data_IF_990906948371
#
_entry.id   IF_990906948371
#
_cell.length_a   1.000
_cell.length_b   1.000
_cell.length_c   1.000
_cell.angle_alpha   90.00
_cell.angle_beta   90.00
_cell.angle_gamma   90.00
#
_symmetry.space_group_name_H-M   'P 1'
#
loop_
_entity.id
_entity.type
_entity.pdbx_description
1 polymer ?
#
# COMPACT_ATOMS: atom_id res chain seq x y z
N UNK A 1 -63.14 31.45 56.15
CA UNK A 1 -61.86 31.99 55.40
C UNK A 1 -61.26 30.60 54.75
N UNK A 2 -61.14 30.51 53.23
CA UNK A 2 -60.58 30.13 52.65
C UNK A 2 -59.60 29.75 52.06
N UNK A 3 -58.10 29.86 52.46
CA UNK A 3 -56.89 29.65 51.48
C UNK A 3 -57.12 28.93 49.82
N UNK A 4 -56.52 30.30 49.32
CA UNK A 4 -56.43 29.85 47.87
C UNK A 4 -55.22 29.79 47.71
N UNK A 5 -54.62 28.35 47.61
CA UNK A 5 -52.89 27.78 47.05
C UNK A 5 -52.96 27.94 46.15
N UNK A 6 -52.23 29.04 45.47
CA UNK A 6 -51.80 29.43 43.67
C UNK A 6 -50.85 28.46 43.12
N UNK A 7 -50.68 27.51 42.37
CA UNK A 7 -49.88 26.28 42.06
C UNK A 7 -49.14 27.41 40.70
N UNK A 8 -47.85 27.57 40.92
CA UNK A 8 -46.85 27.45 39.82
C UNK A 8 -46.52 27.03 38.84
N UNK A 9 -46.76 26.98 37.80
CA UNK A 9 -46.33 25.87 36.46
C UNK A 9 -45.11 26.58 36.17
N UNK A 10 -44.28 25.18 36.64
CA UNK A 10 -42.70 25.42 35.88
C UNK A 10 -42.86 24.82 34.57
N UNK A 11 -42.42 25.36 34.19
CA UNK A 11 -42.51 25.13 32.41
C UNK A 11 -40.90 24.69 31.80
N UNK A 12 -40.44 23.63 31.95
CA UNK A 12 -39.50 23.35 31.44
C UNK A 12 -38.62 23.33 29.78
N UNK A 13 -38.10 24.06 29.12
CA UNK A 13 -37.86 24.42 27.98
C UNK A 13 -36.99 23.43 27.64
N UNK A 14 -37.04 22.27 27.42
CA UNK A 14 -36.08 21.30 26.67
C UNK A 14 -34.84 21.50 25.74
N UNK A 15 -33.59 22.18 25.94
CA UNK A 15 -32.63 22.68 24.63
C UNK A 15 -32.49 21.31 24.20
N UNK A 16 -32.71 21.02 22.82
CA UNK A 16 -32.38 19.88 22.27
C UNK A 16 -31.03 20.25 21.34
N UNK A 17 -29.79 20.37 22.02
CA UNK A 17 -28.75 20.62 21.35
C UNK A 17 -28.47 19.09 20.30
N UNK A 18 -28.81 19.56 18.83
CA UNK A 18 -28.47 18.32 18.28
C UNK A 18 -27.05 18.74 17.94
N UNK A 19 -26.53 17.39 18.28
CA UNK A 19 -24.67 17.13 18.41
C UNK A 19 -25.05 16.66 16.39
N UNK A 20 -24.63 17.49 16.01
CA UNK A 20 -24.14 17.20 14.64
C UNK A 20 -23.04 16.22 14.89
N UNK A 21 -22.95 15.45 14.85
CA UNK A 21 -21.40 14.56 14.80
C UNK A 21 -21.12 14.93 13.26
N UNK A 22 -20.38 15.39 13.17
CA UNK A 22 -19.49 15.38 11.53
C UNK A 22 -18.61 14.00 11.32
N UNK A 23 -18.92 12.97 11.14
CA UNK A 23 -17.83 11.92 11.05
C UNK A 23 -17.45 12.16 9.98
N UNK A 24 -16.23 12.33 10.57
CA UNK A 24 -14.84 12.62 9.95
C UNK A 24 -14.51 11.39 9.29
N UNK A 25 -15.28 11.60 8.00
CA UNK A 25 -14.58 10.50 6.45
C UNK A 25 -13.48 9.94 6.60
N UNK A 26 -12.44 9.00 7.38
CA UNK A 26 -11.69 7.86 7.36
C UNK A 26 -11.36 7.85 6.02
N UNK A 27 -10.19 8.01 5.61
CA UNK A 27 -9.13 7.44 4.06
C UNK A 27 -9.92 5.97 4.00
N UNK A 28 -11.00 6.18 2.92
CA UNK A 28 -11.42 4.97 2.30
C UNK A 28 -10.20 4.32 1.42
N UNK A 29 -10.54 3.06 1.81
CA UNK A 29 -9.85 2.01 0.47
C UNK A 29 -11.13 1.24 0.08
N UNK A 30 -11.07 0.90 -1.56
CA UNK A 30 -11.72 0.39 -2.51
C UNK A 30 -10.79 -0.93 -3.42
N UNK A 31 -11.60 -2.03 -2.75
CA UNK A 31 -10.80 -3.39 -3.62
C UNK A 31 -11.01 -3.50 -5.03
N UNK A 32 -10.09 -4.46 -5.50
CA UNK A 32 -10.46 -4.30 -7.36
C UNK A 32 -12.42 -4.99 -7.24
N UNK A 33 -12.55 -5.86 -6.09
CA UNK A 33 -13.99 -6.57 -6.16
C UNK A 33 -14.92 -5.17 -6.38
N UNK A 34 -14.75 -4.33 -5.30
CA UNK A 34 -16.00 -3.45 -5.06
C UNK A 34 -15.92 -2.55 -5.89
N UNK A 35 -15.12 -1.82 -6.84
CA UNK A 35 -14.75 -0.47 -7.63
C UNK A 35 -15.98 -1.44 -8.67
N UNK A 36 -16.18 0.02 -9.46
CA UNK A 36 -16.91 -0.03 -10.87
C UNK A 36 -16.23 -0.61 -11.81
N UNK A 37 -16.84 -1.33 -12.71
CA UNK A 37 -15.66 -1.84 -14.22
C UNK A 37 -15.39 -0.55 -14.43
N UNK A 38 -15.57 0.64 -14.65
CA UNK A 38 -14.61 1.99 -15.28
C UNK A 38 -13.88 2.18 -14.44
N UNK A 39 -14.14 2.64 -13.34
CA UNK A 39 -12.94 2.94 -12.63
C UNK A 39 -11.66 1.65 -12.40
N UNK A 40 -12.15 0.21 -12.12
CA UNK A 40 -11.20 -0.76 -12.60
C UNK A 40 -10.51 -0.74 -13.66
N UNK A 41 -11.04 -0.30 -14.86
CA UNK A 41 -10.45 -0.64 -16.24
C UNK A 41 -9.25 0.69 -16.44
N UNK A 42 -10.18 1.60 -15.83
CA UNK A 42 -9.16 3.15 -16.22
C UNK A 42 -7.71 2.74 -15.03
N UNK A 43 -7.95 2.43 -14.40
CA UNK A 43 -6.71 2.03 -13.09
C UNK A 43 -5.51 0.91 -13.69
N UNK A 44 -6.19 -0.21 -14.16
CA UNK A 44 -5.80 -1.26 -14.68
C UNK A 44 -4.96 -0.67 -16.01
N UNK A 45 -5.75 -0.42 -16.81
CA UNK A 45 -5.06 0.26 -18.56
C UNK A 45 -4.09 1.22 -18.08
N UNK A 46 -3.95 2.60 -17.17
CA UNK A 46 -2.94 3.00 -16.64
C UNK A 46 -1.57 2.38 -16.11
N UNK A 47 -2.20 1.34 -15.35
CA UNK A 47 -1.18 0.81 -14.73
C UNK A 47 -0.14 -0.53 -15.97
N UNK A 48 -1.15 -1.30 -16.39
CA UNK A 48 -0.12 -1.69 -17.84
C UNK A 48 0.59 -0.77 -18.35
N UNK A 49 -0.44 0.45 -18.92
CA UNK A 49 0.63 1.18 -20.30
C UNK A 49 2.22 1.49 -19.42
N UNK A 50 2.03 1.89 -18.21
CA UNK A 50 3.29 2.88 -17.02
C UNK A 50 4.23 1.04 -17.51
N UNK A 51 3.97 0.09 -17.10
CA UNK A 51 4.84 -1.02 -16.70
C UNK A 51 5.10 -1.58 -18.65
N UNK A 52 4.56 -1.42 -19.61
CA UNK A 52 5.02 -1.41 -20.69
C UNK A 52 5.87 -0.32 -21.14
N UNK A 53 5.79 0.82 -20.89
CA UNK A 53 6.73 2.12 -20.94
C UNK A 53 8.24 1.75 -20.31
N UNK A 54 8.04 0.92 -18.89
CA UNK A 54 9.40 0.55 -18.27
C UNK A 54 9.89 -0.26 -18.63
N UNK A 55 9.29 -1.28 -18.93
CA UNK A 55 9.72 -2.79 -19.89
C UNK A 55 10.36 -2.14 -21.23
N UNK A 56 9.86 -1.22 -21.84
CA UNK A 56 11.12 -0.82 -23.01
C UNK A 56 11.46 0.44 -22.47
N UNK A 57 12.30 0.72 -21.55
CA UNK A 57 12.51 2.23 -21.45
C UNK A 57 12.53 3.21 -21.43
N UNK A 58 11.10 3.69 -21.91
CA UNK A 58 10.66 4.55 -22.70
C UNK A 58 10.39 6.10 -21.88
N UNK A 59 11.48 6.08 -21.86
CA UNK A 59 11.52 7.48 -20.44
C UNK A 59 10.77 8.83 -20.75
N UNK A 60 11.03 9.05 -21.90
CA UNK A 60 10.03 10.03 -22.68
C UNK A 60 8.43 10.06 -22.19
N UNK A 61 8.26 9.25 -22.35
CA UNK A 61 6.86 8.54 -22.24
C UNK A 61 6.20 8.65 -20.88
N UNK A 62 7.64 7.75 -19.25
CA UNK A 62 6.97 8.05 -18.41
C UNK A 62 7.10 9.34 -17.89
N UNK A 63 8.32 10.36 -18.17
CA UNK A 63 8.14 11.66 -17.50
C UNK A 63 7.18 12.59 -17.83
N UNK A 64 6.19 12.15 -18.99
CA UNK A 64 4.90 12.64 -18.98
C UNK A 64 3.70 12.11 -18.09
N UNK A 65 4.07 11.29 -17.84
CA UNK A 65 3.29 10.51 -16.75
C UNK A 65 3.31 10.60 -15.19
N UNK A 66 4.76 11.25 -14.68
CA UNK A 66 5.43 11.49 -14.04
C UNK A 66 3.96 12.69 -12.98
N UNK A 67 3.59 12.53 -11.56
CA UNK A 67 3.26 14.04 -10.56
C UNK A 67 4.76 14.36 -10.59
N UNK A 68 4.36 16.24 -10.32
CA UNK A 68 4.79 17.11 -10.01
C UNK A 68 5.89 16.84 -9.12
N UNK A 69 5.69 16.21 -7.73
CA UNK A 69 6.62 15.95 -6.76
C UNK A 69 7.91 14.78 -7.57
N UNK A 70 7.40 13.78 -7.77
CA UNK A 70 7.63 12.36 -8.93
C UNK A 70 9.11 13.04 -9.61
N UNK A 71 8.88 13.90 -10.35
CA UNK A 71 9.55 14.19 -11.44
C UNK A 71 10.67 15.64 -10.76
N UNK A 72 10.46 15.93 -9.33
CA UNK A 72 11.45 16.82 -9.11
C UNK A 72 12.91 15.69 -8.65
N UNK A 73 12.70 14.54 -8.42
CA UNK A 73 13.79 13.75 -8.60
C UNK A 73 14.11 12.73 -9.95
N UNK A 74 13.53 13.40 -11.19
CA UNK A 74 13.88 12.49 -12.34
C UNK A 74 14.87 11.67 -12.38
N UNK A 75 16.41 12.27 -12.23
CA UNK A 75 17.63 11.28 -12.63
C UNK A 75 17.18 10.05 -11.67
N UNK A 76 16.88 9.59 -10.75
CA UNK A 76 16.79 8.47 -9.22
C UNK A 76 15.65 7.69 -10.26
N UNK A 77 14.65 8.70 -10.56
CA UNK A 77 13.54 7.94 -10.72
C UNK A 77 13.90 6.61 -12.43
N UNK A 78 15.00 7.50 -13.14
CA UNK A 78 15.44 7.09 -14.62
C UNK A 78 16.51 6.15 -14.23
N UNK A 79 17.54 6.57 -13.66
CA UNK A 79 18.16 5.35 -12.95
C UNK A 79 17.84 3.89 -12.54
N UNK A 80 16.62 3.93 -11.69
CA UNK A 80 15.96 2.97 -11.27
C UNK A 80 15.37 2.33 -12.58
N UNK A 81 13.96 3.15 -13.59
CA UNK A 81 13.61 2.74 -14.68
C UNK A 81 14.78 1.59 -15.74
N UNK A 82 15.78 2.20 -16.12
CA UNK A 82 16.80 1.63 -16.65
C UNK A 82 17.48 0.36 -15.95
N UNK A 83 17.38 0.15 -14.45
CA UNK A 83 18.21 -0.50 -13.90
C UNK A 83 16.70 -1.98 -13.94
N UNK A 84 15.87 -1.51 -13.72
CA UNK A 84 15.02 -2.63 -13.90
C UNK A 84 14.13 -3.02 -15.08
N UNK A 85 14.41 -2.28 -16.41
CA UNK A 85 13.85 -2.66 -17.65
C UNK A 85 14.74 -4.17 -18.10
N UNK A 86 16.01 -3.95 -18.00
CA UNK A 86 17.22 -4.88 -18.04
C UNK A 86 16.59 -6.37 -17.37
N UNK A 87 15.73 -6.13 -16.88
CA UNK A 87 15.41 -7.47 -16.01
C UNK A 87 13.48 -7.98 -16.17
N UNK A 88 13.31 -7.27 -16.86
CA UNK A 88 11.48 -7.21 -17.73
C UNK A 88 11.68 -7.54 -18.78
N UNK A 89 12.62 -8.65 -19.46
CA UNK A 89 12.76 -9.40 -20.61
C UNK A 89 11.91 -10.06 -20.38
N UNK A 90 10.28 -10.34 -21.19
CA UNK A 90 9.79 -11.43 -21.02
C UNK A 90 8.44 -11.24 -21.95
N UNK A 91 7.36 -11.68 -21.54
CA UNK A 91 5.94 -11.56 -21.79
C UNK A 91 5.50 -10.37 -21.28
N UNK A 92 3.95 -9.82 -22.20
CA UNK A 92 3.13 -8.57 -21.58
C UNK A 92 3.30 -8.54 -20.06
N UNK A 93 2.90 -6.72 -19.64
CA UNK A 93 2.81 -6.84 -18.23
C UNK A 93 1.36 -7.58 -17.72
N UNK A 94 0.98 -8.27 -16.88
CA UNK A 94 -0.64 -8.72 -16.06
C UNK A 94 -0.53 -7.85 -14.77
N UNK A 95 -1.75 -6.97 -14.71
CA UNK A 95 -2.44 -6.20 -13.87
C UNK A 95 -2.89 -7.11 -12.89
N UNK A 96 -2.70 -8.03 -12.00
CA UNK A 96 -2.50 -8.91 -10.39
C UNK A 96 -3.57 -8.49 -9.87
N UNK A 97 -2.97 -6.88 -8.89
CA UNK A 97 -4.19 -6.53 -8.59
C UNK A 97 -4.24 -5.11 -7.73
N UNK A 98 -5.35 -4.10 -7.52
CA UNK A 98 -5.61 -2.87 -7.80
C UNK A 98 -6.08 -2.42 -6.61
N UNK A 99 -5.94 -1.48 -6.13
CA UNK A 99 -6.69 -0.84 -5.25
C UNK A 99 -6.50 0.70 -5.56
N UNK A 100 -8.24 1.49 -5.10
CA UNK A 100 -8.41 2.64 -5.08
C UNK A 100 -7.85 3.37 -3.39
N UNK A 101 -7.48 4.45 -3.09
CA UNK A 101 -7.47 5.01 -1.92
C UNK A 101 -7.28 6.48 -1.66
N UNK A 102 -9.06 6.39 -1.49
CA UNK A 102 -9.44 7.76 -0.79
C UNK A 102 -8.59 8.58 -0.17
N UNK A 103 -7.90 9.49 -0.22
CA UNK A 103 -7.34 10.91 0.64
C UNK A 103 -8.37 12.29 0.78
N UNK A 104 -9.26 12.52 -0.48
CA UNK A 104 -9.41 13.68 -0.81
C UNK A 104 -10.25 14.55 0.75
N UNK A 105 -10.01 14.16 1.74
CA UNK A 105 -10.81 14.83 2.99
C UNK A 105 -9.16 14.92 3.86
N UNK A 106 -8.13 14.31 3.01
CA UNK A 106 -7.21 14.28 4.79
C UNK A 106 -6.50 15.76 4.28
N UNK A 107 -6.49 16.36 5.61
CA UNK A 107 -6.07 17.59 6.14
C UNK A 107 -4.51 17.97 6.51
N UNK A 108 -4.38 18.78 6.09
CA UNK A 108 -2.94 19.07 6.36
C UNK A 108 -2.25 19.59 7.56
N UNK A 109 -0.77 18.66 8.28
CA UNK A 109 -0.78 19.08 9.34
C UNK A 109 -0.73 20.67 9.44
N UNK A 110 -0.30 21.28 11.07
CA UNK A 110 -0.69 22.86 10.95
C UNK A 110 0.61 23.38 10.75
N UNK A 111 1.64 22.98 10.19
CA UNK A 111 2.47 23.54 9.46
C UNK A 111 2.64 23.53 7.99
N UNK A 112 1.25 23.54 7.52
CA UNK A 112 1.15 22.68 6.06
C UNK A 112 1.94 21.89 5.12
N UNK A 113 2.51 21.03 5.85
CA UNK A 113 2.70 19.46 5.32
C UNK A 113 1.65 18.41 5.43
N UNK A 114 1.81 18.10 4.37
CA UNK A 114 1.24 16.39 4.15
C UNK A 114 1.10 15.18 5.37
N UNK A 115 0.33 15.10 5.46
CA UNK A 115 0.34 13.86 6.96
C UNK A 115 0.49 12.69 6.44
N UNK A 116 0.86 11.54 7.11
CA UNK A 116 0.90 10.20 6.77
C UNK A 116 -0.96 9.74 6.81
N UNK A 117 -1.18 8.82 5.87
CA UNK A 117 -2.41 8.29 5.62
C UNK A 117 -2.28 6.79 5.71
N UNK A 118 -3.44 6.59 6.44
CA UNK A 118 -3.32 5.12 6.69
C UNK A 118 -5.01 4.20 6.15
N UNK A 119 -4.97 3.56 5.20
CA UNK A 119 -6.00 2.69 4.38
C UNK A 119 -6.21 1.36 4.51
N UNK A 120 -7.35 1.02 5.05
CA UNK A 120 -7.57 -0.25 5.36
C UNK A 120 -9.04 -0.80 4.34
N UNK A 121 -8.01 -1.99 3.50
CA UNK A 121 -8.72 -2.52 2.66
C UNK A 121 -9.11 -3.97 2.88
N UNK A 122 -10.47 -4.04 2.84
CA UNK A 122 -11.12 -6.01 3.22
C UNK A 122 -11.41 -6.34 2.19
N UNK A 123 -10.69 -7.70 2.12
CA UNK A 123 -10.82 -8.79 0.37
C UNK A 123 -11.83 -9.55 0.83
N UNK A 124 -12.82 -9.29 -0.17
CA UNK A 124 -13.88 -9.58 -0.36
C UNK A 124 -14.32 -10.27 0.72
N UNK A 125 -14.86 -9.49 1.64
CA UNK A 125 -15.35 -10.02 3.08
C UNK A 125 -14.69 -11.31 3.70
N UNK A 126 -13.26 -11.02 3.54
CA UNK A 126 -12.83 -12.15 4.69
C UNK A 126 -12.03 -11.49 5.49
N UNK A 127 -11.45 -11.81 6.43
CA UNK A 127 -10.66 -11.66 7.47
C UNK A 127 -9.06 -10.65 7.17
N UNK A 128 -9.04 -11.61 6.03
CA UNK A 128 -7.80 -11.01 5.59
C UNK A 128 -7.86 -9.34 5.15
N UNK A 129 -7.11 -8.74 5.52
CA UNK A 129 -6.90 -7.12 5.25
C UNK A 129 -5.60 -6.91 4.42
N UNK A 130 -5.45 -5.71 3.71
CA UNK A 130 -4.51 -4.86 3.42
C UNK A 130 -4.15 -3.83 3.73
N UNK A 131 -3.49 -3.41 4.53
CA UNK A 131 -3.35 -2.13 5.29
C UNK A 131 -2.20 -1.50 4.04
N UNK A 132 -2.52 0.37 3.96
CA UNK A 132 -1.69 0.87 3.02
C UNK A 132 -1.54 1.73 4.45
N UNK A 133 -0.18 2.30 4.91
CA UNK A 133 0.50 2.89 5.28
C UNK A 133 1.65 4.32 4.48
N UNK A 134 1.14 5.44 4.04
CA UNK A 134 1.60 6.33 3.28
C UNK A 134 2.32 7.28 4.19
N UNK A 135 3.62 7.92 4.30
CA UNK A 135 3.84 8.77 4.58
C UNK A 135 4.11 10.11 3.69
N UNK A 136 3.39 11.44 4.50
CA UNK A 136 3.42 12.66 4.09
C UNK A 136 2.77 12.57 2.57
N UNK A 137 1.43 11.67 2.58
CA UNK A 137 0.28 11.66 1.20
C UNK A 137 -0.33 13.12 1.28
N UNK A 138 0.30 14.02 0.30
CA UNK A 138 -0.76 14.89 -0.48
C UNK A 138 -2.44 14.36 -0.27
N UNK A 139 -3.28 15.36 -0.38
CA UNK A 139 -5.05 15.30 -0.05
C UNK A 139 -4.89 14.79 -1.79
N UNK A 140 -6.01 13.76 -1.87
CA UNK A 140 -6.48 13.30 -3.23
C UNK A 140 -7.09 11.78 -3.63
N UNK A 141 -7.26 11.95 -4.80
CA UNK A 141 -7.43 10.03 -4.81
C UNK A 141 -6.50 9.52 -5.75
N UNK A 142 -5.98 8.63 -5.09
CA UNK A 142 -4.67 7.60 -5.47
C UNK A 142 -5.53 5.91 -6.07
N UNK A 143 -4.56 4.81 -6.70
CA UNK A 143 -4.22 3.84 -7.05
C UNK A 143 -3.22 3.23 -6.90
N UNK A 144 -3.30 2.35 -6.16
CA UNK A 144 -2.15 1.06 -5.87
C UNK A 144 -2.03 -0.32 -6.80
N UNK A 145 -1.14 -0.51 -7.33
CA UNK A 145 -1.19 -1.34 -8.56
C UNK A 145 -0.26 -2.18 -8.38
N UNK A 146 -0.13 -3.39 -8.36
CA UNK A 146 0.88 -4.38 -8.75
C UNK A 146 0.62 -5.19 -10.11
N UNK A 147 1.90 -4.82 -10.83
CA UNK A 147 1.97 -5.88 -12.07
C UNK A 147 2.97 -6.68 -11.94
N UNK A 148 2.83 -7.87 -12.63
CA UNK A 148 3.89 -8.75 -13.11
C UNK A 148 4.04 -9.35 -14.29
N UNK A 149 5.48 -9.98 -14.38
CA UNK A 149 5.44 -9.95 -16.21
C UNK A 149 6.00 -11.43 -15.95
N UNK A 150 5.88 -12.35 -17.19
CA UNK A 150 6.08 -13.49 -16.93
C UNK A 150 7.46 -13.51 -17.60
N UNK A 151 8.01 -14.89 -16.71
CA UNK A 151 9.32 -14.67 -16.70
C UNK A 151 10.06 -15.40 -18.24
N UNK A 152 10.66 -14.27 -18.77
CA UNK A 152 11.43 -15.17 -20.02
C UNK A 152 13.03 -15.97 -19.70
N UNK A 153 12.96 -15.85 -18.01
CA UNK A 153 14.19 -16.45 -17.47
C UNK A 153 14.24 -17.16 -16.42
N UNK A 154 12.90 -17.67 -15.76
CA UNK A 154 12.71 -17.78 -14.67
C UNK A 154 12.79 -16.93 -13.44
N UNK A 155 12.97 -16.04 -13.47
CA UNK A 155 13.38 -15.09 -13.02
C UNK A 155 12.15 -13.68 -12.90
N UNK A 156 10.87 -14.38 -11.93
CA UNK A 156 9.84 -13.05 -12.23
C UNK A 156 10.42 -11.71 -11.66
N UNK A 157 9.45 -10.69 -11.72
CA UNK A 157 9.81 -9.30 -11.80
C UNK A 157 8.52 -8.72 -11.61
N UNK A 158 8.17 -8.03 -10.19
CA UNK A 158 7.03 -7.18 -9.43
C UNK A 158 7.00 -5.92 -10.05
N UNK A 159 6.46 -5.08 -10.30
CA UNK A 159 5.93 -3.59 -10.07
C UNK A 159 5.10 -3.12 -9.62
N UNK A 160 5.01 -2.59 -8.87
CA UNK A 160 4.08 -1.60 -8.01
C UNK A 160 4.53 -0.39 -8.05
N UNK A 161 2.89 0.34 -8.45
CA UNK A 161 2.89 1.69 -8.82
C UNK A 161 1.81 2.46 -7.62
N UNK A 162 2.13 3.44 -6.92
CA UNK A 162 1.59 4.30 -6.34
C UNK A 162 0.91 5.23 -7.67
N UNK A 163 -0.31 5.68 -8.24
CA UNK A 163 -0.62 6.53 -8.94
C UNK A 163 -1.42 7.91 -8.43
N UNK A 164 -1.81 8.49 -8.77
CA UNK A 164 -2.54 9.86 -8.45
C UNK A 164 -3.68 10.25 -9.49
N UNK A 165 -5.03 10.51 -9.59
CA UNK A 165 -5.46 10.50 -9.93
C UNK A 165 -5.74 12.43 -10.08
N UNK A 166 -5.02 13.20 -11.42
CA UNK A 166 -5.01 13.91 -11.84
C UNK A 166 -5.82 14.74 -12.85
N UNK A 167 -6.70 15.37 -12.97
CA UNK A 167 -7.90 16.19 -13.94
C UNK A 167 -8.24 14.48 -14.80
N UNK A 168 -8.76 13.72 -13.88
CA UNK A 168 -8.88 12.51 -14.44
C UNK A 168 -8.22 11.17 -15.35
N UNK A 169 -6.77 11.64 -15.00
CA UNK A 169 -6.19 11.13 -15.28
C UNK A 169 -5.34 10.47 -14.26
N UNK A 170 -4.71 8.75 -14.45
CA UNK A 170 -3.70 8.74 -13.48
C UNK A 170 -2.37 8.85 -14.32
N UNK A 171 -1.49 9.97 -12.90
CA UNK A 171 -0.25 10.06 -12.93
C UNK A 171 0.48 9.01 -11.56
N UNK A 172 1.97 8.86 -12.12
CA UNK A 172 2.58 8.02 -11.17
C UNK A 172 3.10 8.78 -9.90
N UNK A 173 2.81 8.46 -8.96
CA UNK A 173 3.62 9.28 -7.58
C UNK A 173 4.24 8.06 -7.04
N UNK A 174 4.89 6.86 -7.28
CA UNK A 174 5.41 6.53 -6.84
C UNK A 174 6.09 4.82 -7.54
N UNK A 175 7.01 4.32 -7.49
CA UNK A 175 7.18 3.04 -8.50
C UNK A 175 8.39 2.50 -7.36
N UNK A 176 7.86 1.09 -6.88
CA UNK A 176 8.77 0.28 -6.07
C UNK A 176 8.65 -1.51 -7.08
N UNK A 177 9.94 -1.24 -7.93
CA UNK A 177 10.38 -2.88 -8.59
C UNK A 177 10.77 -3.28 -7.66
N UNK A 178 10.91 -5.25 -7.72
CA UNK A 178 11.09 -5.80 -6.86
C UNK A 178 11.18 -7.16 -7.41
N UNK A 179 11.77 -8.10 -7.13
CA UNK A 179 12.42 -9.40 -7.42
C UNK A 179 11.58 -10.52 -7.02
N UNK A 180 10.94 -11.12 -7.82
CA UNK A 180 9.63 -11.62 -6.81
C UNK A 180 10.16 -13.24 -6.34
N UNK A 181 11.68 -13.80 -6.84
CA UNK A 181 12.42 -15.04 -6.67
C UNK A 181 13.78 -14.54 -6.43
N UNK A 182 14.44 -15.31 -5.61
CA UNK A 182 16.00 -15.32 -5.01
C UNK A 182 16.57 -16.66 -4.99
N UNK A 183 17.96 -16.96 -5.81
CA UNK A 183 17.96 -18.41 -5.65
C UNK A 183 17.16 -19.57 -6.04
N UNK A 184 16.65 -18.94 -7.29
CA UNK A 184 15.33 -19.76 -7.92
C UNK A 184 14.42 -20.42 -6.88
N UNK A 185 14.21 -19.21 -6.02
CA UNK A 185 13.43 -19.82 -4.97
C UNK A 185 11.90 -18.80 -4.71
N UNK A 186 10.74 -18.74 -4.38
CA UNK A 186 9.86 -17.49 -4.32
C UNK A 186 9.75 -17.37 -2.67
N UNK A 187 8.76 -16.42 -2.54
CA UNK A 187 8.88 -15.88 -0.97
C UNK A 187 8.49 -16.78 0.34
N UNK A 188 7.32 -17.68 -0.43
CA UNK A 188 6.69 -18.68 0.17
C UNK A 188 7.72 -19.96 0.50
N UNK A 189 8.47 -20.09 -0.06
CA UNK A 189 9.33 -21.04 0.00
C UNK A 189 10.40 -20.93 0.79
N UNK A 190 10.78 -19.81 1.00
CA UNK A 190 11.62 -18.95 2.38
C UNK A 190 11.12 -19.07 3.37
N UNK A 191 9.73 -18.57 3.67
CA UNK A 191 8.80 -18.67 4.37
C UNK A 191 8.96 -20.24 5.42
N UNK A 192 8.50 -20.98 4.31
CA UNK A 192 8.47 -22.32 4.80
C UNK A 192 9.99 -23.02 5.35
N UNK A 193 11.09 -22.51 4.58
CA UNK A 193 12.10 -23.10 5.59
C UNK A 193 12.72 -22.38 6.47
N UNK A 194 12.08 -21.15 6.80
CA UNK A 194 12.62 -20.25 7.37
C UNK A 194 11.83 -20.82 9.25
N UNK A 195 10.98 -21.70 9.06
CA UNK A 195 9.91 -22.03 9.87
C UNK A 195 10.93 -23.44 10.37
N UNK A 196 10.94 -24.65 9.22
CA UNK A 196 11.68 -25.57 9.52
C UNK A 196 13.04 -25.30 10.02
N UNK A 197 14.04 -24.17 9.92
CA UNK A 197 15.14 -23.72 10.67
C UNK A 197 14.97 -23.58 12.09
N UNK A 198 13.53 -22.87 12.33
CA UNK A 198 13.53 -22.40 13.66
C UNK A 198 13.50 -23.44 14.24
N UNK A 199 12.62 -24.50 14.39
CA UNK A 199 12.47 -25.88 14.44
C UNK A 199 13.51 -26.78 14.40
N UNK A 200 14.17 -26.42 13.76
CA UNK A 200 15.77 -27.82 13.85
C UNK A 200 16.89 -26.40 14.87
N UNK A 201 16.03 -25.05 15.44
CA UNK A 201 17.31 -24.68 16.65
C UNK A 201 18.40 -24.19 15.92
N UNK A 202 18.45 -23.42 14.57
CA UNK A 202 19.16 -22.50 13.54
C UNK A 202 18.51 -21.22 13.65
N UNK A 203 18.43 -20.17 14.55
CA UNK A 203 17.99 -19.34 14.47
C UNK A 203 18.45 -17.95 13.57
N UNK A 204 19.73 -18.09 13.17
CA UNK A 204 20.12 -17.25 12.14
C UNK A 204 20.09 -17.63 11.44
N UNK A 205 20.03 -19.08 10.54
CA UNK A 205 19.64 -19.37 9.19
C UNK A 205 17.70 -19.26 9.38
N UNK A 206 17.17 -19.49 10.22
CA UNK A 206 15.73 -18.76 10.13
C UNK A 206 15.58 -17.71 10.30
N UNK A 207 15.86 -16.62 10.79
CA UNK A 207 15.94 -15.07 11.01
C UNK A 207 16.47 -14.63 9.24
N UNK A 208 17.53 -15.17 8.57
CA UNK A 208 17.75 -15.02 7.21
C UNK A 208 16.76 -15.26 6.43
N UNK A 209 16.31 -16.45 6.09
CA UNK A 209 15.32 -16.73 5.42
C UNK A 209 13.81 -16.10 5.59
N UNK A 210 13.55 -15.42 6.74
CA UNK A 210 12.25 -14.68 7.39
C UNK A 210 12.23 -13.45 6.48
N UNK A 211 14.16 -12.73 6.93
CA UNK A 211 14.24 -11.41 5.82
C UNK A 211 13.91 -11.70 4.68
N UNK A 212 14.68 -12.99 3.96
CA UNK A 212 14.69 -13.08 2.74
C UNK A 212 13.08 -13.00 2.14
N UNK A 213 11.94 -14.04 2.85
CA UNK A 213 10.62 -14.30 2.69
C UNK A 213 10.18 -12.51 2.63
N UNK A 214 9.98 -12.11 3.60
CA UNK A 214 9.63 -10.53 4.08
C UNK A 214 10.03 -9.87 2.79
N UNK A 215 10.89 -9.60 1.90
CA UNK A 215 12.14 -8.96 0.70
C UNK A 215 10.88 -9.27 -0.33
N UNK A 216 10.69 -10.49 -0.19
CA UNK A 216 10.00 -11.36 -2.20
C UNK A 216 8.80 -10.89 -1.93
N UNK A 217 7.86 -11.14 -0.63
CA UNK A 217 6.69 -10.86 -0.41
C UNK A 217 5.88 -9.56 -0.43
N UNK A 218 6.98 -8.52 0.17
CA UNK A 218 6.10 -6.95 0.46
C UNK A 218 6.53 -6.48 -1.42
N UNK A 219 5.19 -5.90 -1.66
CA UNK A 219 4.95 -5.15 -2.89
C UNK A 219 5.77 -3.77 -2.74
N UNK A 220 5.66 -3.25 -1.46
CA UNK A 220 6.00 -1.63 -0.94
C UNK A 220 6.61 -1.66 0.60
N UNK A 221 7.16 -0.81 0.58
CA UNK A 221 7.42 -0.95 2.26
C UNK A 221 6.34 -0.21 2.82
N UNK A 222 5.00 0.12 2.27
CA UNK A 222 4.20 1.11 2.90
C UNK A 222 2.90 0.13 3.10
N UNK A 223 3.25 -1.03 2.46
CA UNK A 223 2.12 -2.36 2.53
C UNK A 223 1.93 -3.04 3.50
N UNK A 224 1.06 -3.64 3.75
CA UNK A 224 1.37 -4.53 4.92
C UNK A 224 -0.31 -5.12 4.79
N UNK A 225 0.03 -6.70 5.57
CA UNK A 225 -1.66 -7.46 4.89
C UNK A 225 -1.52 -8.64 6.24
N UNK A 226 -2.53 -9.01 6.85
CA UNK A 226 -2.40 -9.80 7.73
C UNK A 226 -1.65 -11.27 7.62
N UNK A 227 -0.99 -11.70 6.14
CA UNK A 227 -0.31 -12.36 5.62
C UNK A 227 1.67 -12.10 6.13
N UNK A 228 1.68 -10.84 5.93
CA UNK A 228 2.75 -10.26 5.99
C UNK A 228 3.03 -9.78 7.77
N UNK A 229 2.21 -9.63 8.86
CA UNK A 229 2.44 -9.39 9.73
C UNK A 229 2.52 -10.33 10.55
N UNK A 230 1.54 -11.67 10.44
CA UNK A 230 2.34 -12.71 10.66
C UNK A 230 3.83 -13.29 10.19
N UNK A 231 3.98 -13.02 8.95
CA UNK A 231 5.25 -13.29 8.96
C UNK A 231 6.52 -12.19 9.54
N UNK A 232 6.33 -11.12 9.61
CA UNK A 232 6.88 -10.30 10.77
C UNK A 232 6.71 -10.97 12.18
N UNK A 233 5.45 -11.40 12.44
CA UNK A 233 5.94 -11.37 13.73
C UNK A 233 6.14 -13.31 14.35
N UNK A 234 6.45 -14.27 13.16
CA UNK A 234 7.30 -15.30 13.30
C UNK A 234 8.24 -15.07 13.28
N UNK A 235 9.04 -14.20 12.53
CA UNK A 235 10.64 -13.28 12.14
C UNK A 235 11.22 -12.60 13.44
N UNK A 236 10.55 -12.04 13.69
CA UNK A 236 10.42 -11.58 15.39
C UNK A 236 10.83 -12.56 16.26
N UNK A 237 9.69 -13.57 16.45
CA UNK A 237 10.07 -14.39 17.20
C UNK A 237 11.29 -15.60 16.98
N UNK A 238 12.03 -15.39 16.21
CA UNK A 238 12.65 -16.55 15.56
C UNK A 238 14.59 -15.69 15.47
N UNK A 239 14.00 -14.54 15.97
CA UNK A 239 15.49 -13.24 15.62
C UNK A 239 16.32 -13.91 16.68
N UNK A 240 17.40 -14.20 16.61
CA UNK A 240 18.46 -14.19 17.49
C UNK A 240 19.17 -13.13 19.00
N UNK A 241 18.70 -13.45 19.79
CA UNK A 241 19.01 -12.97 21.26
C UNK A 241 19.68 -11.91 20.48
N UNK A 242 20.96 -11.75 20.60
CA UNK A 242 22.22 -10.71 20.39
C UNK A 242 21.46 -9.40 19.57
N UNK A 243 20.83 -9.64 18.03
CA UNK A 243 19.67 -8.79 17.68
C UNK A 243 18.69 -7.76 18.56
N UNK A 244 18.35 -8.63 19.40
CA UNK A 244 17.32 -7.91 20.22
C UNK A 244 18.19 -6.95 21.48
N UNK A 245 19.20 -7.42 21.69
CA UNK A 245 20.55 -6.25 22.45
C UNK A 245 21.29 -5.67 22.06
N UNK A 246 21.28 -4.96 20.71
CA UNK A 246 21.92 -4.61 19.80
C UNK A 246 23.52 -4.83 19.59
N UNK A 247 24.39 -4.62 18.69
CA UNK A 247 25.53 -4.94 18.57
C UNK A 247 25.88 -3.63 18.64
N UNK A 248 26.75 -4.04 20.40
CA UNK A 248 27.41 -3.09 20.97
C UNK A 248 28.64 -2.42 19.93
#
# INVERSE_FOLDING_TARGET
>A
MGKRTTAAKVTVAGLAACLCVTAARAETCTTQSAMTAAERNSLAEAARSLALKVQSDDLTGLRGALTPELAKDAAAFEYLVGNTSTKLAGGPPVVEEIYTLDATNLKKNPDGSAPDAQFFCSLNNTTAEVQFTIPALPPGKYGFAIVTFAPASGKPWRLSFLLRQDAGRWLMAGFYPSAMTAAGHDGLWYWTEARQMAKQKQPWVAWLYYQQAERLLTPAAFVMSTHLDKLHTEAAGAAPPVLAEGIS
#
